data_IF_516960021479
#
_entry.id   IF_516960021479
#
_cell.length_a   1.000
_cell.length_b   1.000
_cell.length_c   1.000
_cell.angle_alpha   90.00
_cell.angle_beta   90.00
_cell.angle_gamma   90.00
#
_symmetry.space_group_name_H-M   'P 1'
#
loop_
_entity.id
_entity.type
_entity.pdbx_description
1 polymer ?
#
# COMPACT_ATOMS: atom_id res chain seq x y z
N UNK A 1 13.52 11.27 -7.23
CA UNK A 1 12.10 10.78 -6.27
C UNK A 1 10.84 10.41 -7.41
N UNK A 2 11.43 9.08 -8.29
CA UNK A 2 10.19 8.52 -8.86
C UNK A 2 8.93 8.30 -8.43
N UNK A 3 7.84 9.19 -7.99
CA UNK A 3 6.60 8.49 -6.91
C UNK A 3 6.52 7.18 -8.31
N UNK A 4 6.63 6.17 -7.71
CA UNK A 4 6.44 4.55 -7.33
C UNK A 4 4.58 4.54 -7.26
N UNK A 5 3.64 5.37 -7.39
CA UNK A 5 2.51 5.98 -6.84
C UNK A 5 1.75 5.26 -8.29
N UNK A 6 2.24 4.92 -9.63
CA UNK A 6 1.85 4.56 -10.74
C UNK A 6 1.54 3.39 -11.17
N UNK A 7 1.65 2.36 -9.78
CA UNK A 7 1.52 0.86 -10.22
C UNK A 7 0.88 0.48 -8.90
N UNK A 8 0.11 1.35 -8.29
CA UNK A 8 -1.11 0.81 -7.05
C UNK A 8 -2.14 -0.21 -8.05
N UNK A 9 -2.29 -1.48 -7.86
CA UNK A 9 -2.57 -2.90 -8.18
C UNK A 9 -1.83 -4.10 -8.74
N UNK A 10 -0.22 -3.70 -9.36
CA UNK A 10 0.17 -5.04 -9.92
C UNK A 10 1.49 -5.08 -9.45
N UNK A 11 1.56 -6.40 -8.36
CA UNK A 11 2.63 -7.06 -8.04
C UNK A 11 4.27 -6.54 -9.01
N UNK A 12 5.30 -7.20 -8.64
CA UNK A 12 6.32 -7.09 -9.57
C UNK A 12 6.39 -7.92 -10.47
N UNK A 13 6.13 -9.12 -9.66
CA UNK A 13 5.97 -10.40 -10.88
C UNK A 13 4.85 -9.73 -11.93
N UNK A 14 4.10 -9.35 -11.96
CA UNK A 14 2.98 -9.24 -12.48
C UNK A 14 3.31 -8.27 -13.19
N UNK A 15 3.83 -6.85 -13.15
CA UNK A 15 4.51 -5.90 -14.19
C UNK A 15 5.57 -6.52 -15.35
N UNK A 16 6.32 -7.45 -14.33
CA UNK A 16 6.90 -8.46 -15.99
C UNK A 16 6.77 -9.04 -16.51
N UNK A 17 5.66 -10.04 -16.09
CA UNK A 17 4.48 -10.78 -17.24
C UNK A 17 3.76 -10.22 -17.92
N UNK A 18 3.33 -8.54 -17.19
CA UNK A 18 2.48 -7.80 -18.21
C UNK A 18 3.91 -7.45 -19.89
N UNK A 19 5.17 -6.45 -19.22
CA UNK A 19 6.29 -6.21 -19.82
C UNK A 19 6.30 -7.37 -20.89
N UNK A 20 6.79 -8.80 -20.24
CA UNK A 20 7.07 -9.87 -21.60
C UNK A 20 5.98 -10.26 -22.66
N UNK A 21 4.67 -10.01 -21.99
CA UNK A 21 3.45 -10.18 -22.73
C UNK A 21 3.32 -9.17 -23.90
N UNK A 22 3.50 -7.78 -23.71
CA UNK A 22 3.73 -6.94 -24.45
C UNK A 22 4.86 -6.93 -25.58
N UNK A 23 5.81 -7.43 -25.06
CA UNK A 23 7.48 -7.74 -26.01
C UNK A 23 6.85 -8.30 -27.34
N UNK A 24 6.21 -9.71 -26.57
CA UNK A 24 5.83 -10.75 -27.38
C UNK A 24 4.93 -10.60 -28.39
N UNK A 25 4.26 -9.64 -28.10
CA UNK A 25 2.76 -8.99 -28.78
C UNK A 25 3.19 -8.56 -29.92
N UNK A 26 4.05 -7.41 -29.44
CA UNK A 26 5.12 -6.59 -30.51
C UNK A 26 5.70 -7.09 -31.50
N UNK A 27 6.61 -8.23 -30.91
CA UNK A 27 6.92 -9.33 -31.83
C UNK A 27 6.60 -9.92 -32.89
N UNK A 28 5.47 -10.47 -32.49
CA UNK A 28 4.58 -11.25 -33.64
C UNK A 28 3.71 -10.03 -33.89
N UNK A 29 3.36 -8.98 -34.12
CA UNK A 29 3.05 -7.76 -34.85
C UNK A 29 3.78 -7.58 -35.72
N UNK A 30 5.25 -7.73 -35.27
CA UNK A 30 6.44 -7.25 -36.50
C UNK A 30 6.75 -7.69 -37.43
N UNK A 31 6.54 -9.51 -37.02
CA UNK A 31 6.72 -11.09 -37.85
C UNK A 31 5.59 -10.64 -38.82
N UNK A 32 4.26 -10.96 -38.30
CA UNK A 32 3.21 -10.74 -39.26
C UNK A 32 2.98 -9.35 -40.73
N UNK A 33 3.94 -8.35 -40.01
CA UNK A 33 3.76 -7.19 -40.80
C UNK A 33 4.79 -7.39 -41.80
N UNK A 34 6.01 -8.35 -41.90
CA UNK A 34 6.98 -8.52 -42.75
C UNK A 34 6.52 -9.68 -43.71
N UNK A 35 5.56 -10.62 -43.08
CA UNK A 35 4.88 -11.43 -44.26
C UNK A 35 4.22 -10.62 -44.95
N UNK A 36 3.14 -10.35 -44.24
CA UNK A 36 1.95 -9.96 -45.12
C UNK A 36 1.92 -8.86 -45.47
N UNK A 37 2.77 -8.05 -45.15
CA UNK A 37 2.76 -6.61 -45.71
C UNK A 37 1.50 -5.55 -44.81
N UNK A 38 1.04 -6.45 -44.24
CA UNK A 38 -0.28 -5.86 -43.19
C UNK A 38 0.02 -5.37 -41.61
N UNK A 39 -0.37 -4.19 -41.29
CA UNK A 39 -0.38 -3.98 -39.60
C UNK A 39 -1.14 -4.15 -38.72
N UNK A 40 -2.66 -4.75 -39.78
CA UNK A 40 -3.65 -5.10 -39.04
C UNK A 40 -4.00 -6.52 -38.42
N UNK A 41 -4.43 -6.88 -36.89
CA UNK A 41 -4.72 -7.80 -36.78
C UNK A 41 -4.25 -8.35 -34.68
N UNK A 42 -2.93 -7.60 -34.78
CA UNK A 42 -2.35 -7.94 -33.23
C UNK A 42 -2.57 -6.34 -32.56
N UNK A 43 -3.40 -6.39 -31.60
CA UNK A 43 -3.54 -5.63 -31.00
C UNK A 43 -2.41 -5.69 -29.37
N UNK A 44 -1.25 -4.80 -30.05
CA UNK A 44 -0.40 -4.83 -28.68
C UNK A 44 -0.92 -3.93 -27.51
N UNK A 45 -0.75 -4.49 -26.33
CA UNK A 45 -1.65 -3.51 -25.12
C UNK A 45 -0.69 -2.41 -24.98
N UNK A 46 -1.27 -0.89 -24.77
CA UNK A 46 -0.49 0.03 -24.33
C UNK A 46 -0.61 0.05 -22.54
N UNK A 47 0.88 0.27 -22.47
CA UNK A 47 1.14 0.37 -21.13
C UNK A 47 0.34 1.17 -20.71
N UNK A 48 0.18 1.40 -19.20
CA UNK A 48 -0.88 2.34 -18.49
C UNK A 48 0.10 3.40 -18.39
N UNK A 49 -0.67 4.77 -18.92
CA UNK A 49 0.25 5.98 -18.52
C UNK A 49 0.71 6.33 -17.28
N UNK A 50 1.72 6.69 -16.88
CA UNK A 50 2.87 7.19 -15.85
C UNK A 50 1.69 8.52 -15.30
N UNK A 51 1.32 8.51 -13.74
CA UNK A 51 0.44 9.59 -13.43
C UNK A 51 1.97 10.74 -13.54
N UNK A 52 1.41 11.82 -13.68
CA UNK A 52 2.19 13.23 -12.85
C UNK A 52 2.33 13.39 -11.96
N UNK A 53 3.46 14.07 -11.45
CA UNK A 53 3.12 14.38 -9.60
C UNK A 53 2.57 15.15 -9.12
N UNK A 54 1.53 16.08 -9.78
CA UNK A 54 0.34 16.48 -9.21
C UNK A 54 -0.71 15.45 -9.65
N UNK A 55 -0.69 14.91 -10.41
CA UNK A 55 -2.04 13.84 -9.88
C UNK A 55 -2.05 12.63 -9.68
N UNK A 56 -0.35 12.53 -8.99
CA UNK A 56 -0.43 11.29 -7.38
C UNK A 56 -0.71 12.42 -6.65
N UNK A 57 -0.63 13.94 -6.43
CA UNK A 57 -0.62 14.21 -5.62
C UNK A 57 -2.00 14.35 -5.43
N UNK A 58 -2.99 14.71 -6.08
CA UNK A 58 -4.68 14.52 -6.11
C UNK A 58 -5.07 13.23 -6.12
N UNK A 59 -4.27 12.15 -6.16
CA UNK A 59 -4.91 10.78 -5.68
C UNK A 59 -4.56 10.67 -4.15
N UNK A 60 -3.21 11.13 -3.69
CA UNK A 60 -3.06 10.84 -2.65
C UNK A 60 -3.90 11.80 -1.22
N UNK A 61 -4.46 12.69 -1.87
CA UNK A 61 -5.12 13.75 -1.21
C UNK A 61 -6.81 12.97 -1.21
N UNK A 62 -7.11 12.76 -2.05
CA UNK A 62 -8.15 11.77 -2.15
C UNK A 62 -8.78 10.77 -1.36
N UNK A 63 -7.58 10.49 -1.47
CA UNK A 63 -7.30 8.63 -0.90
C UNK A 63 -7.47 9.27 0.79
N UNK A 64 -6.41 9.91 1.33
CA UNK A 64 -6.77 10.40 2.55
C UNK A 64 -8.11 11.03 3.40
N UNK A 65 -8.90 11.50 2.12
CA UNK A 65 -9.90 11.95 2.55
C UNK A 65 -11.15 11.00 2.42
N UNK A 66 -10.76 9.91 2.01
CA UNK A 66 -11.61 8.64 1.76
C UNK A 66 -11.12 7.68 3.09
N UNK A 67 -10.12 7.46 3.37
CA UNK A 67 -9.99 7.07 4.58
C UNK A 67 -10.31 7.67 5.80
N UNK A 68 -10.01 8.90 5.55
CA UNK A 68 -11.10 9.59 7.20
C UNK A 68 -12.30 9.51 7.02
N UNK A 69 -13.00 9.20 5.95
CA UNK A 69 -14.71 9.04 5.66
C UNK A 69 -15.09 7.54 6.75
N UNK A 70 -14.10 6.02 6.15
CA UNK A 70 -13.79 5.16 6.68
C UNK A 70 -13.64 4.90 8.13
N UNK A 71 -12.36 5.08 9.14
CA UNK A 71 -12.41 5.70 10.00
C UNK A 71 -13.42 6.30 10.84
N UNK A 72 -13.98 7.55 10.07
CA UNK A 72 -15.14 8.10 11.21
C UNK A 72 -14.48 9.25 11.84
N UNK A 73 -14.78 8.99 13.34
CA UNK A 73 -13.95 9.90 14.54
C UNK A 73 -12.70 9.52 14.90
N UNK A 74 -12.00 8.44 14.19
CA UNK A 74 -10.21 8.13 14.07
C UNK A 74 -9.82 8.68 12.98
N UNK A 75 -10.24 9.33 12.24
CA UNK A 75 -9.52 9.91 10.82
C UNK A 75 -8.14 11.12 10.92
N UNK A 76 -7.75 10.77 12.55
CA UNK A 76 -6.70 11.50 12.72
C UNK A 76 -5.84 10.30 12.94
N UNK A 77 -5.76 8.84 12.92
CA UNK A 77 -5.06 7.61 12.99
C UNK A 77 -4.34 7.26 11.82
N UNK A 78 -4.95 7.82 10.72
CA UNK A 78 -4.60 7.60 9.54
C UNK A 78 -3.01 8.62 9.25
N UNK A 79 -2.51 9.62 10.21
CA UNK A 79 -1.61 10.43 10.05
C UNK A 79 -0.19 9.59 10.71
N UNK A 80 0.77 10.00 10.02
CA UNK A 80 2.33 9.57 10.44
C UNK A 80 2.50 9.90 11.42
N UNK A 81 3.02 9.04 13.14
CA UNK A 81 3.22 7.73 12.58
C UNK A 81 2.42 7.13 13.60
N UNK A 82 1.22 7.28 13.56
CA UNK A 82 0.08 5.85 14.36
C UNK A 82 -0.56 5.33 12.91
N UNK A 83 -0.51 5.63 12.25
CA UNK A 83 -0.60 4.58 10.79
C UNK A 83 0.46 3.83 10.59
N UNK A 84 1.74 3.82 10.28
CA UNK A 84 2.59 3.27 10.20
C UNK A 84 2.61 2.14 11.29
N UNK A 85 2.76 2.53 12.35
CA UNK A 85 2.72 1.57 13.91
C UNK A 85 1.56 0.14 13.71
N UNK A 86 0.65 1.12 13.67
CA UNK A 86 -0.39 0.11 13.51
C UNK A 86 -0.21 -1.09 12.09
N UNK A 87 0.01 -0.50 10.84
CA UNK A 87 0.33 -1.14 9.50
C UNK A 87 1.60 -2.23 10.68
N UNK A 88 2.66 -1.96 10.46
CA UNK A 88 3.30 -3.22 11.46
C UNK A 88 2.96 -3.92 12.38
N UNK A 89 1.94 -3.64 13.36
CA UNK A 89 1.56 -4.25 13.88
C UNK A 89 0.26 -5.55 13.38
N UNK A 90 -0.11 -4.90 12.56
CA UNK A 90 -0.98 -5.74 11.65
C UNK A 90 -0.07 -6.97 10.91
N UNK A 91 1.16 -6.66 10.05
CA UNK A 91 1.51 -7.57 9.66
C UNK A 91 2.95 -8.53 10.48
N UNK A 92 3.14 -7.60 11.49
CA UNK A 92 3.75 -8.49 12.53
C UNK A 92 2.63 -9.97 13.05
N UNK A 93 1.46 -9.71 13.27
CA UNK A 93 0.60 -10.66 13.79
C UNK A 93 1.21 -11.30 15.16
N UNK A 94 1.59 -10.47 16.07
CA UNK A 94 1.70 -10.71 17.65
C UNK A 94 2.92 -10.94 17.64
N UNK A 95 3.88 -11.56 16.67
CA UNK A 95 4.86 -11.83 16.75
C UNK A 95 6.60 -10.67 16.90
N UNK A 96 6.28 -9.68 17.13
CA UNK A 96 7.55 -8.58 16.83
C UNK A 96 7.27 -7.74 18.40
N UNK A 97 8.22 -7.38 19.25
CA UNK A 97 8.92 -6.71 20.10
C UNK A 97 8.37 -5.02 19.53
N UNK A 98 7.55 -4.47 20.83
CA UNK A 98 7.45 -2.98 20.14
C UNK A 98 8.35 -2.17 19.63
N UNK A 99 10.01 -2.27 20.16
CA UNK A 99 10.87 -2.14 19.70
C UNK A 99 11.23 -2.26 18.11
N UNK A 100 10.93 -3.80 17.81
CA UNK A 100 10.69 -3.53 16.47
C UNK A 100 9.94 -3.66 15.72
N UNK A 101 8.40 -3.44 16.04
CA UNK A 101 7.90 -2.87 15.34
C UNK A 101 7.95 -1.00 15.06
N UNK A 102 8.46 -0.45 16.21
CA UNK A 102 8.64 1.14 15.64
C UNK A 102 9.97 1.09 15.34
N UNK A 103 10.54 0.34 14.92
CA UNK A 103 11.87 0.39 14.26
C UNK A 103 11.19 0.38 12.19
N UNK A 104 10.24 -0.77 12.29
CA UNK A 104 9.49 -0.93 10.91
C UNK A 104 8.49 0.30 10.62
N UNK A 105 8.04 1.16 11.42
CA UNK A 105 7.27 2.21 11.61
C UNK A 105 8.52 3.31 11.34
N UNK A 106 9.62 3.29 10.85
CA UNK A 106 10.94 4.43 11.08
C UNK A 106 11.18 5.57 12.12
N UNK A 107 10.63 4.40 13.16
CA UNK A 107 10.81 5.39 14.74
C UNK A 107 11.81 5.11 15.28
N UNK A 108 12.41 5.30 16.18
CA UNK A 108 13.80 4.89 17.09
C UNK A 108 13.03 4.39 18.22
N UNK A 109 13.39 3.16 18.55
CA UNK A 109 12.58 2.35 19.38
C UNK A 109 12.68 3.63 21.03
N UNK A 110 13.89 3.83 21.44
CA UNK A 110 14.21 4.54 22.35
C UNK A 110 13.88 6.01 22.55
N UNK A 111 13.26 6.54 21.68
CA UNK A 111 12.00 8.08 21.80
C UNK A 111 10.85 7.44 22.32
N UNK A 112 10.26 8.54 23.33
CA UNK A 112 9.09 8.78 24.00
C UNK A 112 8.14 8.82 22.93
N UNK A 113 8.13 9.15 21.99
CA UNK A 113 7.52 9.67 21.15
C UNK A 113 6.26 8.20 20.30
N UNK A 114 7.56 7.21 20.00
CA UNK A 114 6.87 5.85 20.01
C UNK A 114 5.99 5.11 20.77
N UNK A 115 6.57 5.34 21.97
CA UNK A 115 5.68 4.88 23.05
C UNK A 115 3.93 5.74 23.50
N UNK A 116 3.96 6.89 22.92
CA UNK A 116 2.93 7.91 23.51
C UNK A 116 2.15 7.30 22.17
N UNK A 117 2.77 7.09 21.47
CA UNK A 117 1.69 6.56 19.85
C UNK A 117 1.19 5.24 20.10
N UNK A 118 1.78 4.33 20.55
CA UNK A 118 1.56 2.97 21.02
C UNK A 118 0.60 2.82 22.48
N UNK A 119 0.56 3.82 23.35
CA UNK A 119 -0.53 4.18 23.71
C UNK A 119 -1.61 4.68 23.81
N UNK A 120 -1.75 5.84 22.52
CA UNK A 120 -2.74 6.25 21.73
C UNK A 120 -3.69 5.44 20.78
N UNK A 121 -3.00 4.37 20.52
CA UNK A 121 -3.35 3.02 19.69
C UNK A 121 -4.43 1.93 20.56
N UNK A 122 -3.66 1.91 21.75
CA UNK A 122 -4.13 1.27 22.92
C UNK A 122 -5.27 1.67 23.43
N UNK A 123 -5.42 2.39 23.50
CA UNK A 123 -6.20 3.62 24.37
C UNK A 123 -7.39 4.05 23.18
N UNK A 124 -7.44 3.91 21.58
CA UNK A 124 -8.06 4.03 20.83
C UNK A 124 -8.71 2.92 20.32
N UNK A 125 -8.34 1.54 20.76
CA UNK A 125 -8.75 -0.09 20.94
C UNK A 125 -8.54 -0.14 19.22
N UNK A 126 -7.58 -0.19 18.61
CA UNK A 126 -7.09 0.13 17.30
C UNK A 126 -6.39 -1.01 17.82
N UNK A 127 -5.00 -1.22 18.43
CA UNK A 127 -4.55 -2.23 19.04
C UNK A 127 -4.52 -2.92 20.50
N UNK A 128 -4.21 -4.01 20.81
CA UNK A 128 -4.60 -4.58 22.05
C UNK A 128 -3.09 -5.53 22.47
N UNK A 129 -2.52 -5.45 24.02
CA UNK A 129 -1.59 -6.38 24.01
C UNK A 129 -2.37 -7.68 25.54
N UNK A 130 -1.66 -8.69 24.53
CA UNK A 130 -2.42 -9.90 24.86
C UNK A 130 -1.40 -10.52 26.25
N UNK A 131 -1.53 -12.18 26.11
CA UNK A 131 -0.63 -12.86 27.53
C UNK A 131 0.68 -12.64 27.22
N UNK A 132 1.13 -13.18 26.13
CA UNK A 132 2.30 -12.84 25.61
C UNK A 132 3.51 -11.80 25.47
N UNK A 133 2.33 -10.44 25.87
CA UNK A 133 3.31 -9.20 26.11
C UNK A 133 3.80 -8.74 24.77
N UNK A 134 2.89 -8.92 23.32
CA UNK A 134 3.04 -8.67 21.94
C UNK A 134 1.72 -7.56 22.03
N UNK A 135 2.16 -6.98 20.98
CA UNK A 135 0.46 -5.92 20.51
C UNK A 135 -0.25 -6.52 19.41
N UNK A 136 -1.00 -6.91 19.14
CA UNK A 136 -2.19 -7.58 18.06
C UNK A 136 -3.16 -6.47 17.80
N UNK A 137 -3.41 -6.87 16.56
CA UNK A 137 -4.24 -5.68 15.72
C UNK A 137 -6.00 -6.69 16.30
N UNK A 138 -6.62 -5.64 16.83
CA UNK A 138 -8.37 -5.55 17.20
C UNK A 138 -8.80 -6.08 15.66
N UNK A 139 -10.06 -6.64 16.23
CA UNK A 139 -10.80 -6.83 15.29
C UNK A 139 -11.27 -5.29 14.41
N UNK A 140 -11.79 -4.09 15.64
CA UNK A 140 -11.60 -2.77 14.79
C UNK A 140 -10.82 -2.48 14.06
N UNK A 141 -9.62 -2.83 14.30
CA UNK A 141 -8.41 -2.15 13.45
C UNK A 141 -8.50 -3.03 12.11
N UNK A 142 -8.40 -4.50 12.02
CA UNK A 142 -8.79 -5.54 11.16
C UNK A 142 -10.26 -4.98 10.15
N UNK A 143 -10.95 -4.41 10.30
CA UNK A 143 -12.32 -4.18 10.02
C UNK A 143 -11.38 -2.90 9.20
N UNK A 144 -11.11 -2.08 9.77
CA UNK A 144 -10.77 -0.45 9.25
C UNK A 144 -9.53 -0.67 7.67
N UNK A 145 -8.94 -1.78 8.29
CA UNK A 145 -7.81 -2.22 7.41
C UNK A 145 -8.27 -2.85 6.03
N UNK A 146 -9.56 -3.32 6.28
CA UNK A 146 -9.92 -4.64 5.33
C UNK A 146 -10.79 -3.46 4.36
N UNK A 147 -11.94 -2.61 5.00
CA UNK A 147 -11.77 -1.47 3.92
C UNK A 147 -10.91 -0.61 3.35
N UNK A 148 -9.83 -0.24 4.21
CA UNK A 148 -8.72 0.99 3.21
C UNK A 148 -8.23 -0.12 2.08
N UNK A 149 -7.55 -1.36 2.22
CA UNK A 149 -7.54 -2.12 1.25
C UNK A 149 -8.20 -2.25 0.24
N UNK A 150 -9.60 -2.51 0.44
CA UNK A 150 -10.45 -3.02 -0.62
C UNK A 150 -10.68 -1.72 -1.48
N UNK A 151 -10.52 -0.54 -1.23
CA UNK A 151 -10.55 0.89 -2.46
C UNK A 151 -9.23 1.49 -2.25
N UNK A 152 -7.91 0.86 -1.83
CA UNK A 152 -7.06 1.16 -2.96
C UNK A 152 -7.35 0.52 -4.43
#
# INVERSE_FOLDING_TARGET
MTCDFQLLHWPAEDRASFGHFAAVMAEVQARIHAISGETTGVPVPRAPRVPTPRECAAMMLKHRRDARAIAGGDGDMFGDPAWEIALAVFHAEGQESDAALLETAGLSPTSPVGARWINLLLTRGWVERREDGHLHATEKMVTILNGYFARL
#
